data_IF_165902911037
#
_entry.id   IF_165902911037
#
_cell.length_a   1.000
_cell.length_b   1.000
_cell.length_c   1.000
_cell.angle_alpha   90.00
_cell.angle_beta   90.00
_cell.angle_gamma   90.00
#
_symmetry.space_group_name_H-M   'P 1'
#
loop_
_entity.id
_entity.type
_entity.pdbx_description
1 polymer ?
#
# COMPACT_ATOMS: atom_id res chain seq x y z
N UNK A 1 3.25 -3.00 7.34
CA UNK A 1 4.36 -3.53 6.44
C UNK A 1 5.14 -2.34 5.67
N UNK A 2 6.44 -2.21 5.13
CA UNK A 2 6.50 -0.88 4.12
C UNK A 2 7.26 -2.12 3.27
N UNK A 3 6.81 -2.56 2.30
CA UNK A 3 7.39 -3.26 1.23
C UNK A 3 7.75 -4.36 1.90
N UNK A 4 7.00 -5.37 1.92
CA UNK A 4 6.96 -7.29 2.16
C UNK A 4 8.75 -7.59 1.53
N UNK A 5 8.79 -8.33 2.40
CA UNK A 5 10.13 -9.05 2.07
C UNK A 5 10.09 -10.91 1.26
N UNK A 6 8.68 -10.88 1.28
CA UNK A 6 8.39 -11.95 0.32
C UNK A 6 8.30 -12.06 -0.60
N UNK A 7 9.34 -13.04 -1.41
CA UNK A 7 9.79 -13.38 -2.96
C UNK A 7 8.58 -13.08 -3.97
N UNK A 8 7.63 -13.24 -3.95
CA UNK A 8 6.59 -13.25 -4.57
C UNK A 8 6.13 -12.00 -5.20
N UNK A 9 6.23 -11.06 -4.83
CA UNK A 9 5.93 -9.46 -5.54
C UNK A 9 6.94 -8.87 -5.68
N UNK A 10 6.87 -8.25 -7.04
CA UNK A 10 8.21 -7.19 -8.12
C UNK A 10 8.22 -6.21 -7.12
N UNK A 11 7.34 -5.61 -6.47
CA UNK A 11 8.07 -4.22 -5.75
C UNK A 11 8.40 -4.26 -4.44
N UNK A 12 9.51 -4.17 -4.31
CA UNK A 12 10.68 -4.95 -2.51
C UNK A 12 10.91 -3.06 -2.22
N UNK A 13 10.86 -3.44 -0.98
CA UNK A 13 11.42 -2.07 -0.64
C UNK A 13 13.21 -1.67 -0.77
N UNK A 14 13.98 -2.20 -1.52
CA UNK A 14 14.92 -1.97 -2.17
C UNK A 14 14.44 -1.43 -3.47
N UNK A 15 13.37 -1.03 -3.78
CA UNK A 15 13.07 0.16 -5.20
C UNK A 15 12.68 0.67 -4.60
N UNK A 16 12.56 1.55 -3.59
CA UNK A 16 12.52 3.15 -3.42
C UNK A 16 13.71 3.99 -2.76
N UNK A 17 13.47 4.87 -3.08
CA UNK A 17 15.22 5.88 -2.66
C UNK A 17 14.89 5.62 -1.42
N UNK A 18 16.52 5.13 -1.26
CA UNK A 18 16.38 5.42 0.32
C UNK A 18 16.36 6.65 0.91
N UNK A 19 15.97 6.92 2.62
CA UNK A 19 15.45 7.88 3.35
C UNK A 19 14.63 7.73 4.34
N UNK A 20 14.41 8.66 4.77
CA UNK A 20 12.57 8.38 6.09
C UNK A 20 11.10 8.83 5.15
N UNK A 21 10.81 7.96 5.40
CA UNK A 21 9.38 7.75 4.73
C UNK A 21 8.74 8.24 5.84
N UNK A 22 7.08 8.96 5.72
CA UNK A 22 5.66 8.46 6.64
C UNK A 22 4.75 7.89 6.31
N UNK A 23 4.01 7.70 6.86
CA UNK A 23 3.13 6.81 5.97
C UNK A 23 1.83 6.60 7.17
N UNK A 24 0.60 7.15 6.16
CA UNK A 24 -0.92 7.00 7.05
C UNK A 24 -1.41 5.43 6.90
N UNK A 25 -2.13 4.46 7.45
CA UNK A 25 -3.04 3.84 7.73
C UNK A 25 -4.74 4.35 7.67
N UNK A 26 -5.18 3.89 6.54
CA UNK A 26 -6.38 4.04 6.63
C UNK A 26 -7.43 2.44 6.43
N UNK A 27 -7.64 2.26 7.60
CA UNK A 27 -8.99 1.17 8.19
C UNK A 27 -10.55 0.91 7.60
N UNK A 28 -10.80 0.23 6.67
CA UNK A 28 -11.87 -0.05 5.89
C UNK A 28 -12.73 -0.92 6.47
N UNK A 29 -14.16 -1.06 6.93
CA UNK A 29 -14.59 -2.26 7.02
C UNK A 29 -16.26 -1.98 6.46
N UNK A 30 -16.46 -3.22 6.52
CA UNK A 30 -17.99 -3.32 5.53
C UNK A 30 -19.07 -3.35 6.87
N UNK A 31 -20.13 -2.45 7.15
CA UNK A 31 -20.99 -2.92 7.87
C UNK A 31 -22.19 -3.90 7.96
N UNK A 32 -22.12 -4.89 6.57
CA UNK A 32 -23.25 -5.65 6.26
C UNK A 32 -22.29 -7.60 6.59
N UNK A 33 -21.00 -7.22 6.13
CA UNK A 33 -19.72 -8.29 6.15
C UNK A 33 -18.73 -8.08 6.77
N UNK A 34 -17.99 -9.49 6.66
CA UNK A 34 -16.52 -9.50 7.93
C UNK A 34 -15.83 -9.25 6.81
N UNK A 35 -16.29 -8.68 5.82
CA UNK A 35 -14.82 -7.90 4.88
C UNK A 35 -14.16 -6.37 5.49
N UNK A 36 -12.84 -6.32 5.86
CA UNK A 36 -12.04 -5.60 5.91
C UNK A 36 -10.89 -5.35 5.33
N UNK A 37 -10.43 -4.25 5.17
CA UNK A 37 -9.18 -3.29 4.01
C UNK A 37 -8.17 -2.87 5.29
N UNK A 38 -7.02 -2.96 5.12
CA UNK A 38 -6.10 -1.70 5.65
C UNK A 38 -5.27 -1.61 4.59
N UNK A 39 -5.26 0.19 3.94
CA UNK A 39 -4.75 0.45 3.44
C UNK A 39 -3.93 1.50 3.70
N UNK A 40 -2.17 1.10 3.24
CA UNK A 40 -1.01 2.14 4.04
C UNK A 40 -0.31 2.65 2.97
N UNK A 41 -0.26 4.05 2.85
CA UNK A 41 0.29 4.74 1.72
C UNK A 41 1.46 5.68 2.35
N UNK A 42 2.63 5.61 1.95
CA UNK A 42 4.03 6.15 2.05
C UNK A 42 4.60 6.85 1.52
N UNK A 43 5.27 8.20 1.31
CA UNK A 43 6.36 9.09 0.71
C UNK A 43 7.03 9.23 1.66
N UNK A 44 8.15 10.03 1.06
CA UNK A 44 8.98 10.47 1.39
C UNK A 44 8.79 11.65 2.61
N UNK A 45 9.45 11.68 3.76
CA UNK A 45 9.05 12.58 4.90
C UNK A 45 8.98 13.86 4.73
N UNK A 46 9.80 14.50 3.89
CA UNK A 46 9.91 15.86 3.31
C UNK A 46 9.07 16.00 2.47
N UNK A 47 8.40 15.35 1.35
CA UNK A 47 7.48 15.65 -0.11
C UNK A 47 6.06 15.46 0.91
N UNK A 48 5.02 15.75 -0.22
CA UNK A 48 3.49 15.36 -0.23
C UNK A 48 3.10 14.25 -0.90
N UNK A 49 4.24 13.83 -1.75
CA UNK A 49 3.45 12.45 -2.69
C UNK A 49 3.88 11.03 -2.18
N UNK A 50 2.32 10.60 -2.46
CA UNK A 50 2.58 8.74 -2.04
C UNK A 50 3.59 8.21 -2.68
N UNK A 51 4.40 7.27 -2.30
CA UNK A 51 5.09 6.56 -3.90
C UNK A 51 5.42 5.65 -3.77
N UNK A 52 4.47 4.98 -2.49
CA UNK A 52 4.20 2.96 -2.00
C UNK A 52 3.01 2.97 -1.59
N UNK A 53 2.43 1.94 -1.56
CA UNK A 53 1.24 1.94 -1.19
C UNK A 53 1.02 0.40 -0.70
N UNK A 54 0.92 -0.11 0.57
CA UNK A 54 0.36 -1.59 0.97
C UNK A 54 -0.93 -1.89 1.39
N UNK A 55 -1.38 -2.61 0.58
CA UNK A 55 -2.67 -3.01 1.01
C UNK A 55 -2.73 -4.80 1.83
N UNK A 56 -3.61 -4.51 3.14
CA UNK A 56 -3.94 -5.90 3.40
C UNK A 56 -5.57 -5.71 3.53
N UNK A 57 -5.82 -7.05 2.57
CA UNK A 57 -7.58 -7.37 2.75
C UNK A 57 -8.20 -8.82 3.40
N UNK A 58 -8.47 -8.37 4.35
CA UNK A 58 -9.61 -9.63 4.74
C UNK A 58 -10.71 -10.26 3.75
N UNK A 59 -11.11 -10.60 3.25
CA UNK A 59 -11.85 -11.21 2.11
C UNK A 59 -13.45 -11.61 2.93
N UNK A 60 -14.33 -12.04 1.88
CA UNK A 60 -15.11 -12.33 2.59
C UNK A 60 -15.46 -13.94 2.49
N UNK A 61 -14.41 -14.93 1.69
CA UNK A 61 -13.94 -16.30 2.02
C UNK A 61 -13.15 -16.38 3.81
N UNK A 62 -13.09 -15.46 4.11
CA UNK A 62 -12.14 -15.42 5.69
C UNK A 62 -10.44 -15.50 5.13
N UNK A 63 -10.20 -15.30 3.69
CA UNK A 63 -8.79 -15.26 3.60
C UNK A 63 -8.37 -13.74 3.71
N UNK A 64 -7.03 -13.80 3.65
CA UNK A 64 -6.28 -12.69 4.07
C UNK A 64 -5.02 -12.21 2.69
N UNK A 65 -5.01 -11.29 1.71
CA UNK A 65 -4.72 -11.02 0.71
C UNK A 65 -3.52 -9.82 0.88
N UNK A 66 -2.65 -10.07 0.66
CA UNK A 66 -1.86 -8.79 0.60
C UNK A 66 -1.45 -8.42 -0.69
N UNK A 67 -1.35 -6.78 -1.19
CA UNK A 67 -1.21 -6.32 -2.35
C UNK A 67 -0.19 -5.17 -2.19
N UNK A 68 0.52 -4.96 -2.87
CA UNK A 68 1.23 -3.13 -2.77
C UNK A 68 1.36 -3.11 -4.58
N UNK A 69 1.88 -1.84 -4.17
CA UNK A 69 1.71 -0.90 -5.03
C UNK A 69 2.70 0.53 -5.12
N UNK A 70 3.83 0.56 -6.09
CA UNK A 70 4.63 1.42 -6.34
C UNK A 70 4.53 2.78 -7.45
N UNK A 71 5.15 4.05 -7.37
CA UNK A 71 4.74 4.59 -7.79
C UNK A 71 6.07 4.79 -8.84
N UNK A 72 6.12 4.75 -10.03
CA UNK A 72 7.32 4.28 -10.56
C UNK A 72 7.82 5.72 -11.30
N UNK A 73 9.29 6.35 -11.44
CA UNK A 73 9.82 7.15 -12.11
C UNK A 73 8.91 8.02 -13.23
N UNK A 74 8.44 6.90 -14.37
CA UNK A 74 7.30 7.83 -15.27
C UNK A 74 6.26 8.22 -14.56
N UNK A 75 5.79 8.16 -13.25
CA UNK A 75 4.36 8.35 -13.09
C UNK A 75 3.57 7.71 -12.86
N UNK A 76 3.92 6.64 -13.76
CA UNK A 76 2.71 5.29 -13.15
C UNK A 76 2.86 4.27 -12.38
N UNK A 77 1.94 3.85 -11.67
CA UNK A 77 1.72 2.42 -10.54
C UNK A 77 1.80 1.53 -10.96
N UNK A 78 2.35 0.79 -10.31
CA UNK A 78 2.48 -0.80 -10.96
C UNK A 78 2.30 -1.67 -9.28
N UNK A 79 1.56 -2.40 -9.55
CA UNK A 79 1.03 -3.62 -9.12
C UNK A 79 2.12 -5.01 -8.55
N UNK A 80 1.75 -5.86 -7.50
CA UNK A 80 2.40 -6.74 -7.14
C UNK A 80 2.89 -7.68 -7.92
N UNK A 81 2.11 -7.66 -9.20
CA UNK A 81 2.20 -8.45 -10.41
C UNK A 81 2.83 -8.05 -11.97
N UNK A 82 3.04 -6.89 -11.52
CA UNK A 82 3.81 -6.23 -12.51
C UNK A 82 2.58 -4.89 -13.74
N UNK A 83 1.43 -5.19 -13.22
CA UNK A 83 0.47 -4.44 -14.14
C UNK A 83 0.89 -2.85 -13.91
N UNK A 84 0.80 -2.17 -14.85
CA UNK A 84 0.95 -0.70 -14.84
C UNK A 84 -0.27 0.20 -15.00
N UNK A 85 -0.75 1.54 -14.45
CA UNK A 85 -1.39 2.24 -14.52
C UNK A 85 -1.34 3.58 -14.18
N UNK A 86 -2.02 4.36 -14.68
CA UNK A 86 -1.85 5.91 -14.63
C UNK A 86 -2.52 6.31 -13.19
N UNK A 87 -3.30 5.43 -12.47
CA UNK A 87 -4.13 5.83 -11.24
C UNK A 87 -3.61 4.48 -9.97
N UNK A 88 -2.99 4.78 -9.31
CA UNK A 88 -3.67 3.90 -7.79
C UNK A 88 -4.98 3.04 -8.16
N UNK A 89 -6.24 3.51 -8.54
CA UNK A 89 -7.46 3.38 -8.13
C UNK A 89 -7.94 2.38 -9.20
N UNK A 90 -7.06 2.23 -10.19
CA UNK A 90 -7.17 1.52 -11.32
C UNK A 90 -6.67 -0.11 -10.77
N UNK A 91 -5.60 0.07 -10.11
CA UNK A 91 -5.26 -1.35 -9.39
C UNK A 91 -5.68 -1.36 -8.49
N UNK A 92 -6.46 -0.90 -7.78
CA UNK A 92 -7.28 -1.08 -6.51
C UNK A 92 -8.24 -2.07 -6.38
N UNK A 93 -8.36 -3.41 -6.18
CA UNK A 93 -9.34 -4.47 -6.12
C UNK A 93 -10.73 -3.74 -5.85
N UNK A 94 -11.77 -3.81 -6.60
CA UNK A 94 -13.33 -3.38 -6.45
C UNK A 94 -13.80 -3.57 -5.25
N UNK A 95 -13.70 -4.24 -4.54
CA UNK A 95 -13.84 -4.85 -3.21
C UNK A 95 -13.62 -3.79 -2.06
N UNK A 96 -12.59 -2.59 -2.44
CA UNK A 96 -12.35 -1.76 -1.60
C UNK A 96 -13.21 -1.01 -1.60
N UNK A 97 -14.28 -0.61 -2.78
CA UNK A 97 -14.43 0.70 -2.91
C UNK A 97 -15.97 0.71 -2.13
N UNK A 98 -16.63 -0.69 -1.74
CA UNK A 98 -17.78 -0.63 -0.89
C UNK A 98 -17.50 -0.49 0.44
N UNK A 99 -16.22 -0.69 0.55
CA UNK A 99 -15.49 -1.14 2.40
C UNK A 99 -15.90 0.63 2.45
N UNK A 100 -16.36 1.25 4.19
CA UNK A 100 -16.07 2.78 4.56
C UNK A 100 -15.24 2.16 5.59
N UNK A 101 -14.17 4.11 5.43
CA UNK A 101 -13.06 4.22 6.19
C UNK A 101 -14.15 4.07 7.66
N UNK A 102 -13.19 3.72 8.68
CA UNK A 102 -13.52 3.77 10.04
C UNK A 102 -12.44 4.64 10.48
N UNK A 103 -11.52 4.45 10.20
CA UNK A 103 -10.18 5.36 10.88
C UNK A 103 -9.08 5.38 9.65
N UNK A 104 -8.11 6.47 10.26
CA UNK A 104 -7.14 6.74 9.75
C UNK A 104 -6.09 7.05 10.66
N UNK A 105 -4.78 6.08 10.76
CA UNK A 105 -3.66 6.16 11.99
C UNK A 105 -2.57 6.93 10.95
N UNK A 106 -1.23 7.65 11.20
CA UNK A 106 -0.03 7.63 11.22
C UNK A 106 0.17 6.83 11.73
N UNK A 107 1.56 6.56 10.87
CA UNK A 107 2.43 5.53 10.95
C UNK A 107 3.76 6.09 11.32
N UNK A 108 4.54 5.43 12.39
CA UNK A 108 5.72 5.45 12.58
C UNK A 108 6.82 6.00 11.11
N UNK A 109 7.57 6.56 11.50
CA UNK A 109 8.87 6.83 10.61
C UNK A 109 9.27 5.67 10.35
N UNK A 110 9.50 5.26 9.21
CA UNK A 110 10.17 4.41 8.18
C UNK A 110 11.18 4.96 7.48
N UNK A 111 12.67 4.12 7.91
CA UNK A 111 13.84 4.11 7.05
C UNK A 111 14.07 3.14 5.98
N UNK A 112 13.99 3.58 4.64
CA UNK A 112 14.51 3.41 3.79
C UNK A 112 15.80 3.15 3.54
N UNK A 113 16.54 2.07 3.54
CA UNK A 113 17.95 2.11 3.56
C UNK A 113 18.59 2.95 4.38
N UNK A 114 19.05 2.34 5.74
CA UNK A 114 19.94 2.27 6.55
C UNK A 114 21.18 1.48 7.04
N UNK A 115 22.21 2.07 6.73
CA UNK A 115 23.72 1.43 7.44
C UNK A 115 24.52 0.49 6.30
N UNK A 116 25.24 1.60 5.55
CA UNK A 116 26.63 1.39 5.34
C UNK A 116 27.19 2.00 6.34
#
# INVERSE_FOLDING_TARGET
MFLNESPIGLNQKASLSPGLYRGTATVYASSETVASAVLAEFGPATGSEVTAVELLIHGLDGGLYYRNFLKLPDGMWRDSFGEKQFSLGQLLPAEILELKVLEAIELPLQTVGAGS
#
